data_IF_435073314549
#
_entry.id   IF_435073314549
#
_cell.length_a   1.000
_cell.length_b   1.000
_cell.length_c   1.000
_cell.angle_alpha   90.00
_cell.angle_beta   90.00
_cell.angle_gamma   90.00
#
_symmetry.space_group_name_H-M   'P 1'
#
loop_
_entity.id
_entity.type
_entity.pdbx_description
1 polymer ?
#
# COMPACT_ATOMS: atom_id res chain seq x y z
N UNK A 1 -2.62 5.99 -9.81
CA UNK A 1 -1.26 6.22 -8.38
C UNK A 1 -0.51 5.35 -8.73
N UNK A 2 0.27 4.81 -9.60
CA UNK A 2 1.59 4.37 -9.99
C UNK A 2 2.23 5.58 -11.16
N UNK A 3 0.99 6.16 -12.19
CA UNK A 3 1.90 7.43 -12.51
C UNK A 3 2.24 8.30 -12.14
N UNK A 4 1.46 8.95 -11.30
CA UNK A 4 1.95 9.90 -10.16
C UNK A 4 3.08 9.67 -9.68
N UNK A 5 2.98 8.32 -9.07
CA UNK A 5 4.75 7.78 -8.24
C UNK A 5 5.62 8.39 -9.22
N UNK A 6 5.50 7.76 -10.45
CA UNK A 6 6.76 7.95 -11.53
C UNK A 6 6.94 9.31 -12.27
N UNK A 7 5.99 10.02 -12.40
CA UNK A 7 5.92 11.52 -12.91
C UNK A 7 7.00 12.76 -11.66
N UNK A 8 6.79 12.08 -10.47
CA UNK A 8 6.91 12.74 -9.52
C UNK A 8 8.52 12.44 -9.35
N UNK A 9 8.67 11.55 -9.24
CA UNK A 9 10.02 10.64 -8.90
C UNK A 9 11.45 10.40 -10.13
N UNK A 10 10.96 10.30 -11.42
CA UNK A 10 11.31 10.06 -12.38
C UNK A 10 11.16 10.72 -13.73
N UNK A 11 10.08 11.79 -13.93
CA UNK A 11 9.83 12.81 -14.72
C UNK A 11 9.29 12.25 -15.92
N UNK A 12 8.76 10.97 -15.74
CA UNK A 12 8.05 10.51 -17.13
C UNK A 12 6.76 11.01 -17.31
N UNK A 13 5.92 11.60 -18.51
CA UNK A 13 4.99 12.07 -18.77
C UNK A 13 3.85 10.59 -18.06
N UNK A 14 2.59 11.07 -18.42
CA UNK A 14 1.41 10.00 -18.09
C UNK A 14 1.39 9.12 -19.43
N UNK A 15 1.15 7.95 -19.33
CA UNK A 15 1.51 7.60 -20.42
C UNK A 15 3.04 7.42 -21.66
N UNK A 16 4.09 7.96 -20.70
CA UNK A 16 5.49 7.33 -21.46
C UNK A 16 5.89 5.61 -20.93
N UNK A 17 5.18 5.26 -20.81
CA UNK A 17 5.53 3.53 -19.64
C UNK A 17 4.31 2.99 -20.10
N UNK A 18 4.42 1.66 -20.75
CA UNK A 18 3.18 0.66 -21.12
C UNK A 18 3.00 0.41 -19.90
N UNK A 19 1.90 0.20 -20.16
CA UNK A 19 1.03 -0.46 -18.67
C UNK A 19 0.11 -1.24 -18.82
N UNK A 20 0.09 -2.09 -17.52
CA UNK A 20 -1.07 -3.43 -17.71
C UNK A 20 -2.12 -2.80 -16.86
N UNK A 21 -3.66 -2.93 -16.85
CA UNK A 21 -4.31 -2.77 -15.82
C UNK A 21 -4.73 -4.33 -15.68
N UNK A 22 -4.73 -4.49 -14.41
CA UNK A 22 -5.37 -5.51 -14.21
C UNK A 22 -6.58 -5.50 -12.85
N UNK A 23 -7.44 -5.68 -12.84
CA UNK A 23 -8.68 -6.11 -11.73
C UNK A 23 -8.87 -7.14 -10.37
N UNK A 24 -7.33 -7.37 -10.10
CA UNK A 24 -7.01 -7.90 -8.71
C UNK A 24 -5.17 -7.72 -8.22
N UNK A 25 -5.84 -7.13 -7.00
CA UNK A 25 -4.15 -7.05 -6.36
C UNK A 25 -3.57 -8.32 -6.31
N UNK A 26 -3.83 -9.58 -5.86
CA UNK A 26 -3.45 -10.65 -5.69
C UNK A 26 -2.60 -10.75 -7.42
N UNK A 27 -3.38 -10.55 -8.33
CA UNK A 27 -2.67 -10.42 -9.94
C UNK A 27 -1.17 -9.60 -9.60
N UNK A 28 -1.53 -8.27 -9.10
CA UNK A 28 0.37 -7.36 -9.15
C UNK A 28 0.97 -8.52 -8.72
N UNK A 29 0.78 -9.19 -7.52
CA UNK A 29 2.15 -10.23 -6.98
C UNK A 29 2.54 -10.92 -7.66
N UNK A 30 1.90 -12.13 -8.47
CA UNK A 30 2.30 -12.73 -9.57
C UNK A 30 2.94 -12.39 -10.74
N UNK A 31 2.17 -10.97 -11.15
CA UNK A 31 2.75 -10.52 -12.23
C UNK A 31 4.06 -10.17 -12.08
N UNK A 32 4.82 -9.01 -11.31
CA UNK A 32 5.49 -9.42 -10.50
C UNK A 32 6.60 -10.24 -10.58
N UNK A 33 6.26 -11.01 -9.83
CA UNK A 33 7.35 -12.82 -9.73
C UNK A 33 7.07 -13.28 -10.96
N UNK A 34 6.59 -13.17 -11.82
CA UNK A 34 6.92 -13.63 -13.05
C UNK A 34 8.16 -12.53 -14.17
N UNK A 35 8.64 -11.61 -13.35
CA UNK A 35 9.76 -11.03 -13.71
C UNK A 35 9.65 -9.29 -15.06
N UNK A 36 8.60 -9.89 -15.58
CA UNK A 36 8.17 -9.37 -17.02
C UNK A 36 7.72 -7.88 -16.81
N UNK A 37 6.82 -7.46 -15.38
CA UNK A 37 6.42 -6.26 -15.22
C UNK A 37 7.67 -6.03 -13.63
N UNK A 38 7.57 -4.64 -13.43
CA UNK A 38 7.26 -4.13 -12.22
C UNK A 38 5.57 -3.59 -11.91
N UNK A 39 5.87 -3.39 -10.58
CA UNK A 39 4.52 -3.31 -10.00
C UNK A 39 4.84 -2.65 -8.64
N UNK A 40 3.73 -1.44 -8.15
CA UNK A 40 4.07 -0.67 -7.19
C UNK A 40 3.17 -1.15 -5.95
N UNK A 41 2.78 -2.04 -4.96
CA UNK A 41 2.65 -2.79 -4.28
C UNK A 41 2.92 -2.84 -2.67
N UNK A 42 1.72 -2.53 -2.11
CA UNK A 42 1.87 -2.70 -0.80
C UNK A 42 2.82 -3.86 0.31
N UNK A 43 3.65 -2.82 1.00
CA UNK A 43 4.71 -3.49 1.95
C UNK A 43 4.09 -4.95 2.16
N UNK A 44 2.71 -4.52 2.87
CA UNK A 44 2.32 -5.27 3.61
C UNK A 44 1.42 -6.93 3.16
N UNK A 45 1.42 -6.78 1.66
CA UNK A 45 1.13 -7.42 0.85
C UNK A 45 1.85 -8.87 0.28
N UNK A 46 3.67 -8.23 0.50
CA UNK A 46 4.67 -8.72 -0.54
C UNK A 46 5.79 -9.32 0.91
N UNK A 47 5.02 -8.72 2.26
CA UNK A 47 6.38 -9.04 3.05
C UNK A 47 7.27 -10.13 3.28
N UNK A 48 6.66 -11.95 2.71
CA UNK A 48 7.57 -12.62 2.47
C UNK A 48 7.90 -12.47 1.38
N UNK A 49 7.76 -12.28 0.28
CA UNK A 49 8.31 -12.44 -1.06
C UNK A 49 9.57 -11.30 -1.02
N UNK A 50 9.73 -10.62 -0.36
CA UNK A 50 10.83 -9.40 -0.18
C UNK A 50 11.48 -10.32 0.89
N UNK A 51 10.99 -10.96 2.05
CA UNK A 51 12.02 -11.89 2.87
C UNK A 51 12.82 -12.97 2.38
N UNK A 52 11.92 -13.47 1.03
CA UNK A 52 12.89 -14.54 0.56
C UNK A 52 13.57 -14.23 -0.60
N UNK A 53 13.62 -13.41 -1.16
CA UNK A 53 14.21 -12.47 -1.86
C UNK A 53 13.61 -12.84 -3.49
N UNK A 54 12.42 -13.44 -3.80
CA UNK A 54 11.83 -13.54 -4.64
C UNK A 54 10.87 -12.12 -5.21
N UNK A 55 10.86 -11.06 -4.94
CA UNK A 55 10.79 -9.65 -5.04
C UNK A 55 12.28 -8.76 -4.74
N UNK A 56 12.38 -7.75 -5.23
CA UNK A 56 13.28 -6.97 -4.54
C UNK A 56 12.96 -5.39 -4.81
N UNK A 57 13.01 -4.36 -4.13
CA UNK A 57 12.23 -3.14 -4.17
C UNK A 57 13.47 -2.20 -5.01
N UNK A 58 12.77 -1.63 -6.17
CA UNK A 58 13.49 -1.16 -6.99
C UNK A 58 13.80 0.16 -7.06
N UNK A 59 12.72 0.98 -5.92
CA UNK A 59 13.49 2.10 -5.58
C UNK A 59 13.50 2.39 -3.79
N UNK A 60 14.28 1.92 -3.49
CA UNK A 60 14.44 1.88 -2.19
C UNK A 60 14.58 3.47 -1.47
N UNK A 61 13.78 3.58 -0.49
CA UNK A 61 13.84 4.65 -0.10
C UNK A 61 12.38 5.55 -0.71
N UNK A 62 12.50 5.78 -1.88
CA UNK A 62 10.94 6.14 -2.28
C UNK A 62 9.66 5.15 -2.07
N UNK A 63 9.19 5.82 -0.78
CA UNK A 63 7.60 5.45 -0.56
C UNK A 63 6.18 5.73 -1.06
N UNK A 64 5.34 5.32 -1.28
CA UNK A 64 3.90 6.10 -1.41
C UNK A 64 3.63 6.15 0.00
N UNK A 65 3.37 7.03 0.87
CA UNK A 65 2.92 6.64 1.90
C UNK A 65 1.09 7.11 2.05
N UNK A 66 -0.05 6.32 2.53
CA UNK A 66 -1.19 6.77 2.26
C UNK A 66 -2.11 6.74 3.59
N UNK A 67 -2.94 7.85 4.30
CA UNK A 67 -3.42 7.59 5.57
C UNK A 67 -5.28 6.98 4.80
N UNK A 68 -5.08 5.96 6.13
CA UNK A 68 -6.12 5.19 5.94
C UNK A 68 -7.32 5.58 7.05
N UNK A 69 -8.58 5.67 6.59
CA UNK A 69 -9.51 6.45 7.86
C UNK A 69 -10.44 6.10 7.55
N UNK A 70 -11.45 5.35 9.08
CA UNK A 70 -12.49 4.33 9.41
C UNK A 70 -13.61 5.98 9.43
N UNK A 71 -14.37 5.41 8.50
CA UNK A 71 -15.62 6.20 8.54
C UNK A 71 -17.27 5.88 8.84
N UNK A 72 -17.85 6.25 10.01
CA UNK A 72 -18.58 5.78 10.75
C UNK A 72 -19.79 6.66 10.62
N UNK A 73 -21.15 6.62 10.61
CA UNK A 73 -22.23 6.99 10.68
C UNK A 73 -22.68 6.94 12.66
N UNK A 74 -23.58 8.39 12.96
CA UNK A 74 -23.91 8.74 13.81
C UNK A 74 -26.04 8.63 13.89
N UNK A 75 -26.33 8.06 15.28
CA UNK A 75 -25.39 7.22 16.41
C UNK A 75 -25.30 5.74 15.87
N UNK A 76 -24.30 5.21 16.46
CA UNK A 76 -24.28 4.26 16.47
C UNK A 76 -24.70 2.81 17.34
N UNK A 77 -24.66 1.38 16.70
CA UNK A 77 -25.15 0.41 17.39
C UNK A 77 -24.04 -0.48 18.17
N UNK A 78 -24.22 -0.91 19.51
CA UNK A 78 -23.41 -1.96 20.09
C UNK A 78 -22.30 -2.90 19.25
N UNK A 79 -23.15 -3.45 18.74
CA UNK A 79 -22.71 -4.30 17.12
C UNK A 79 -21.67 -3.40 16.39
N UNK A 80 -21.98 -1.88 15.79
CA UNK A 80 -20.89 -1.35 15.16
C UNK A 80 -19.78 -0.91 15.83
N UNK A 81 -20.38 -0.74 17.10
CA UNK A 81 -18.60 0.08 18.08
C UNK A 81 -17.72 -1.51 18.08
N UNK A 82 -17.96 -2.53 18.34
CA UNK A 82 -17.52 -3.71 18.33
C UNK A 82 -16.22 -3.79 17.13
N UNK A 83 -16.66 -3.74 15.78
CA UNK A 83 -16.43 -3.43 14.60
C UNK A 83 -15.51 -2.44 14.25
N UNK A 84 -15.33 -1.18 14.79
CA UNK A 84 -14.74 0.11 14.87
C UNK A 84 -13.66 -0.40 15.70
N UNK A 85 -13.87 -1.02 16.86
CA UNK A 85 -12.84 -1.42 18.16
C UNK A 85 -11.71 -2.44 17.73
N UNK A 86 -12.70 -3.29 16.70
CA UNK A 86 -11.58 -4.61 15.91
C UNK A 86 -10.91 -3.83 14.78
N UNK A 87 -11.77 -3.34 13.86
CA UNK A 87 -10.66 -2.21 12.89
C UNK A 87 -9.44 -1.56 13.51
N UNK A 88 -9.73 -1.01 14.18
CA UNK A 88 -8.68 0.19 14.56
C UNK A 88 -7.86 -0.78 15.70
N UNK A 89 -7.97 -1.63 16.78
CA UNK A 89 -6.84 -2.15 17.06
C UNK A 89 -6.00 -3.33 15.95
N UNK A 90 -6.43 -3.61 14.65
CA UNK A 90 -5.96 -4.50 13.84
C UNK A 90 -4.78 -3.66 12.96
N UNK A 91 -5.76 -2.72 12.86
CA UNK A 91 -5.11 -1.75 11.77
C UNK A 91 -3.96 -1.08 12.01
N UNK A 92 -4.24 -0.46 13.77
CA UNK A 92 -2.93 -0.30 14.56
C UNK A 92 -1.68 -1.30 14.81
N UNK A 93 -1.90 -2.74 14.64
CA UNK A 93 -1.29 -3.57 15.00
C UNK A 93 -0.29 -3.76 13.27
N UNK A 94 -1.36 -4.06 12.36
CA UNK A 94 -0.69 -4.17 10.72
C UNK A 94 0.08 -3.10 9.95
N UNK A 95 -1.43 -1.89 10.06
CA UNK A 95 -0.77 -0.86 9.11
C UNK A 95 0.72 -0.32 9.86
N UNK A 96 1.81 0.66 9.36
CA UNK A 96 2.76 1.57 9.79
C UNK A 96 1.96 3.22 10.28
N UNK A 97 2.06 2.78 11.70
CA UNK A 97 1.95 4.08 12.18
C UNK A 97 2.99 4.84 11.96
N UNK A 98 2.25 6.42 12.26
CA UNK A 98 3.59 7.89 12.33
C UNK A 98 3.95 7.41 13.49
N UNK A 99 5.09 7.80 13.32
CA UNK A 99 6.26 8.25 14.41
C UNK A 99 5.78 9.45 15.07
N UNK A 100 5.00 9.69 16.29
CA UNK A 100 4.90 10.74 17.13
C UNK A 100 5.52 11.73 16.87
N UNK A 101 5.40 13.22 16.16
CA UNK A 101 6.43 13.72 16.21
C UNK A 101 7.11 13.82 17.62
N UNK A 102 8.38 14.15 18.05
CA UNK A 102 9.26 14.25 19.49
C UNK A 102 8.62 15.68 19.74
N UNK A 103 7.63 15.99 20.77
CA UNK A 103 7.47 16.93 21.68
C UNK A 103 8.15 17.73 21.70
N UNK A 104 8.65 19.04 21.10
CA UNK A 104 9.48 20.02 21.16
C UNK A 104 9.35 20.87 22.86
#
# INVERSE_FOLDING_TARGET
>A
MHQAFVQQNFGLSPGSVPCHIVNSSEAFVQLAKQGSTCCMIPHLQIASELANGELVDLTPGLCQRRMLYWHRFAPESRTMKNVTDALLKTGRQMLKQEDEPAKS
#
